data_IF_648832639763
#
_entry.id   IF_648832639763
#
_cell.length_a   1.000
_cell.length_b   1.000
_cell.length_c   1.000
_cell.angle_alpha   90.00
_cell.angle_beta   90.00
_cell.angle_gamma   90.00
#
_symmetry.space_group_name_H-M   'P 1'
#
loop_
_entity.id
_entity.type
_entity.pdbx_description
1 polymer ?
#
# COMPACT_ATOMS: atom_id res chain seq x y z
N UNK A 1 -17.85 4.02 4.18
CA UNK A 1 -18.68 2.74 3.97
C UNK A 1 -18.02 1.63 4.02
N UNK A 2 -18.29 1.23 5.35
CA UNK A 2 -17.57 -0.69 5.69
C UNK A 2 -18.20 -0.78 7.34
N UNK A 3 -19.75 -0.29 7.76
CA UNK A 3 -19.54 -0.45 9.30
C UNK A 3 -19.88 -1.91 9.06
N UNK A 4 -20.82 -2.32 8.07
CA UNK A 4 -21.74 -3.70 8.75
C UNK A 4 -20.99 -4.98 7.69
N UNK A 5 -19.84 -4.94 7.32
CA UNK A 5 -18.75 -6.08 6.42
C UNK A 5 -18.36 -6.56 7.64
N UNK A 6 -19.02 -8.34 7.24
CA UNK A 6 -18.87 -9.50 8.37
C UNK A 6 -17.37 -9.79 7.95
N UNK A 7 -16.50 -9.40 8.59
CA UNK A 7 -14.76 -10.14 9.10
C UNK A 7 -14.91 -11.67 8.15
N UNK A 8 -14.09 -11.90 7.72
CA UNK A 8 -13.70 -13.61 7.00
C UNK A 8 -14.02 -14.47 8.05
N UNK A 9 -12.97 -14.31 9.29
CA UNK A 9 -13.12 -14.91 10.37
C UNK A 9 -14.47 -15.51 10.67
N UNK A 10 -15.72 -15.13 10.14
CA UNK A 10 -16.83 -15.26 10.77
C UNK A 10 -17.78 -16.05 9.50
N UNK A 11 -16.74 -16.02 8.59
CA UNK A 11 -17.75 -16.24 6.98
C UNK A 11 -17.33 -17.50 6.73
N UNK A 12 -18.06 -18.52 6.51
CA UNK A 12 -17.71 -19.87 5.71
C UNK A 12 -17.43 -19.43 4.20
N UNK A 13 -16.38 -20.27 3.91
CA UNK A 13 -15.67 -19.90 2.79
C UNK A 13 -17.03 -20.21 1.82
N UNK A 14 -17.29 -19.76 0.50
CA UNK A 14 -17.97 -19.58 -0.46
C UNK A 14 -18.34 -21.26 -1.27
N UNK A 15 -19.44 -21.10 -1.63
CA UNK A 15 -19.03 -22.71 -2.99
C UNK A 15 -17.95 -21.91 -3.95
N UNK A 16 -17.25 -23.08 -4.24
CA UNK A 16 -16.45 -22.73 -5.66
C UNK A 16 -17.34 -22.32 -6.67
N UNK A 17 -18.25 -22.62 -7.01
CA UNK A 17 -19.16 -22.63 -8.28
C UNK A 17 -19.29 -20.51 -8.35
N UNK A 18 -19.37 -20.12 -7.35
CA UNK A 18 -19.85 -18.25 -7.51
C UNK A 18 -18.60 -17.41 -7.16
N UNK A 19 -18.42 -17.19 -8.42
CA UNK A 19 -16.86 -15.67 -8.72
C UNK A 19 -17.20 -14.82 -7.59
N UNK A 20 -18.48 -14.00 -7.77
CA UNK A 20 -18.95 -13.33 -7.36
C UNK A 20 -18.87 -13.24 -5.52
N UNK A 21 -18.96 -14.30 -4.89
CA UNK A 21 -19.26 -14.60 -3.98
C UNK A 21 -17.82 -15.00 -3.42
N UNK A 22 -17.23 -15.56 -4.32
CA UNK A 22 -15.61 -15.58 -3.67
C UNK A 22 -15.01 -13.99 -3.64
N UNK A 23 -15.17 -12.77 -4.46
CA UNK A 23 -14.94 -11.73 -4.28
C UNK A 23 -14.92 -10.90 -3.39
N UNK A 24 -16.35 -11.05 -3.26
CA UNK A 24 -17.20 -10.70 -1.61
C UNK A 24 -16.42 -10.82 -0.48
N UNK A 25 -15.94 -12.52 -0.22
CA UNK A 25 -14.70 -13.16 0.83
C UNK A 25 -13.81 -12.37 0.84
N UNK A 26 -13.36 -12.47 -0.31
CA UNK A 26 -11.78 -12.01 -0.33
C UNK A 26 -11.95 -10.57 0.00
N UNK A 27 -12.40 -9.61 -0.22
CA UNK A 27 -12.67 -8.23 -0.07
C UNK A 27 -12.59 -8.18 0.98
N UNK A 28 -13.69 -8.58 1.86
CA UNK A 28 -14.02 -8.53 3.52
C UNK A 28 -13.06 -9.28 4.06
N UNK A 29 -12.49 -10.27 3.65
CA UNK A 29 -10.94 -10.38 4.44
C UNK A 29 -9.87 -9.52 4.29
N UNK A 30 -9.81 -8.46 3.04
CA UNK A 30 -8.98 -7.43 2.79
C UNK A 30 -9.47 -6.27 3.99
N UNK A 31 -10.73 -5.90 3.85
CA UNK A 31 -11.13 -4.79 4.96
C UNK A 31 -11.46 -5.47 6.69
N UNK A 32 -11.16 -6.72 6.44
CA UNK A 32 -10.94 -7.09 8.06
C UNK A 32 -9.59 -6.53 8.61
N UNK A 33 -8.84 -7.15 7.96
CA UNK A 33 -7.12 -6.27 8.00
C UNK A 33 -7.30 -5.41 8.31
N UNK A 34 -7.56 -4.28 7.39
CA UNK A 34 -7.40 -2.96 7.70
C UNK A 34 -8.40 -2.58 9.01
N UNK A 35 -9.29 -2.98 9.33
CA UNK A 35 -9.95 -3.03 10.56
C UNK A 35 -9.29 -3.26 12.00
N UNK A 36 -8.36 -4.36 11.94
CA UNK A 36 -7.75 -4.82 13.17
C UNK A 36 -6.31 -5.32 12.20
N UNK A 37 -5.53 -4.02 12.12
CA UNK A 37 -4.31 -4.88 11.27
C UNK A 37 -3.14 -5.65 12.53
N UNK A 38 -3.45 -5.27 14.00
CA UNK A 38 -2.63 -6.39 14.97
C UNK A 38 -3.02 -7.78 15.16
N UNK A 39 -4.17 -8.07 14.45
CA UNK A 39 -5.28 -9.01 14.93
C UNK A 39 -4.56 -10.04 14.46
N UNK A 40 -3.78 -10.90 14.93
CA UNK A 40 -3.47 -12.23 14.12
C UNK A 40 -4.76 -13.31 13.34
N UNK A 41 -5.08 -12.91 11.89
CA UNK A 41 -5.61 -13.84 11.38
C UNK A 41 -5.60 -15.62 11.58
N UNK A 42 -6.22 -16.20 12.18
CA UNK A 42 -6.25 -17.61 12.11
C UNK A 42 -6.18 -18.41 10.73
N UNK A 43 -5.21 -19.44 11.63
CA UNK A 43 -4.62 -20.33 9.56
C UNK A 43 -5.66 -20.59 8.93
N UNK A 44 -6.84 -21.22 9.45
CA UNK A 44 -8.00 -21.49 8.54
C UNK A 44 -8.51 -20.39 7.78
N UNK A 45 -8.93 -19.60 8.14
CA UNK A 45 -8.83 -17.95 7.61
C UNK A 45 -7.86 -17.29 6.36
N UNK A 46 -6.86 -17.67 6.82
CA UNK A 46 -5.48 -17.46 5.74
C UNK A 46 -5.60 -18.28 4.54
N UNK A 47 -6.01 -19.95 5.13
CA UNK A 47 -5.90 -20.34 3.48
C UNK A 47 -7.32 -20.65 3.02
N UNK A 48 -8.54 -20.27 3.74
CA UNK A 48 -9.78 -20.05 3.02
C UNK A 48 -9.65 -18.77 1.52
N UNK A 49 -9.12 -17.77 2.43
CA UNK A 49 -8.68 -16.67 1.51
C UNK A 49 -7.78 -16.39 0.22
N UNK A 50 -6.47 -17.67 0.51
CA UNK A 50 -5.41 -17.88 -0.31
C UNK A 50 -6.07 -19.01 -1.20
N UNK A 51 -7.29 -19.68 -1.00
CA UNK A 51 -7.63 -20.66 -1.96
C UNK A 51 -8.88 -20.02 -2.75
N UNK A 52 -9.95 -18.50 -2.00
CA UNK A 52 -11.06 -18.08 -2.77
C UNK A 52 -10.03 -17.01 -3.86
N UNK A 53 -8.14 -16.68 -3.56
CA UNK A 53 -7.08 -15.77 -4.56
C UNK A 53 -6.99 -16.98 -5.85
N UNK A 54 -6.61 -17.58 -5.55
CA UNK A 54 -6.07 -19.07 -5.96
C UNK A 54 -7.30 -19.58 -7.42
N UNK A 55 -8.49 -19.93 -6.74
CA UNK A 55 -9.46 -20.51 -7.42
C UNK A 55 -10.08 -19.38 -8.53
N UNK A 56 -10.28 -17.91 -7.99
CA UNK A 56 -10.30 -16.63 -8.60
C UNK A 56 -8.95 -16.70 -9.81
N UNK A 57 -8.06 -16.81 -9.56
CA UNK A 57 -6.71 -16.67 -10.88
C UNK A 57 -6.51 -17.57 -11.69
N UNK A 58 -7.17 -19.20 -11.01
CA UNK A 58 -6.50 -20.29 -12.22
C UNK A 58 -7.82 -20.27 -13.54
N UNK A 59 -8.91 -19.84 -12.83
CA UNK A 59 -10.01 -19.52 -13.99
C UNK A 59 -9.83 -19.15 -14.86
N UNK A 60 -9.81 -19.49 -16.06
CA UNK A 60 -9.25 -18.67 -17.36
C UNK A 60 -10.38 -18.32 -17.70
N UNK A 61 -11.08 -17.67 -16.84
CA UNK A 61 -12.97 -17.10 -17.30
C UNK A 61 -12.60 -15.35 -17.11
N UNK A 62 -13.62 -14.92 -18.09
CA UNK A 62 -13.69 -13.53 -18.14
C UNK A 62 -15.21 -13.21 -17.36
N UNK A 63 -15.51 -12.29 -16.42
CA UNK A 63 -16.79 -11.68 -16.22
C UNK A 63 -16.70 -10.59 -16.95
N UNK A 64 -17.90 -10.47 -18.11
CA UNK A 64 -18.19 -9.36 -18.93
C UNK A 64 -17.54 -8.69 -19.41
N UNK A 65 -16.35 -9.43 -19.73
CA UNK A 65 -15.30 -9.42 -20.66
C UNK A 65 -13.69 -8.94 -20.10
N UNK A 66 -14.15 -8.93 -18.73
CA UNK A 66 -12.64 -8.74 -18.06
C UNK A 66 -12.21 -9.63 -17.36
N UNK A 67 -10.71 -9.67 -17.43
CA UNK A 67 -10.09 -10.91 -16.61
C UNK A 67 -10.38 -11.13 -15.04
N UNK A 68 -10.48 -12.42 -14.27
CA UNK A 68 -11.21 -12.10 -12.77
C UNK A 68 -10.03 -10.94 -12.60
N UNK A 69 -8.43 -11.49 -12.59
CA UNK A 69 -7.39 -10.85 -11.59
C UNK A 69 -7.35 -9.63 -11.90
N UNK A 70 -7.68 -8.74 -13.35
CA UNK A 70 -8.18 -7.54 -13.35
C UNK A 70 -8.87 -6.88 -12.54
N UNK A 71 -10.09 -7.44 -12.59
CA UNK A 71 -11.58 -7.12 -11.58
C UNK A 71 -10.79 -6.92 -10.12
N UNK A 72 -10.21 -8.26 -9.70
CA UNK A 72 -9.64 -8.44 -8.01
C UNK A 72 -8.91 -7.07 -8.10
N UNK A 73 -7.93 -6.76 -8.91
CA UNK A 73 -6.86 -5.57 -8.61
C UNK A 73 -7.48 -4.20 -8.57
N UNK A 74 -8.73 -3.76 -9.44
CA UNK A 74 -9.31 -2.94 -9.64
C UNK A 74 -10.06 -2.80 -7.99
N UNK A 75 -10.87 -3.76 -7.69
CA UNK A 75 -11.37 -3.31 -6.36
C UNK A 75 -10.93 -3.22 -5.33
N UNK A 76 -9.37 -4.08 -5.24
CA UNK A 76 -8.67 -3.93 -4.07
C UNK A 76 -8.25 -2.59 -4.14
N UNK A 77 -7.89 -1.49 -5.45
CA UNK A 77 -7.36 -0.57 -5.32
C UNK A 77 -8.50 0.22 -5.30
N UNK A 78 -9.48 0.28 -5.27
CA UNK A 78 -10.54 0.66 -5.04
C UNK A 78 -11.05 0.96 -3.65
N UNK A 79 -11.16 -0.19 -3.13
CA UNK A 79 -10.94 -0.36 -1.56
C UNK A 79 -9.86 0.39 -0.44
N UNK A 80 -8.65 0.01 -0.64
CA UNK A 80 -7.41 1.05 -0.32
C UNK A 80 -7.32 2.84 -0.66
N UNK A 81 -8.15 3.17 -2.16
CA UNK A 81 -8.25 4.28 -2.09
C UNK A 81 -9.33 4.76 -1.32
N UNK A 82 -10.55 4.25 -0.88
CA UNK A 82 -11.30 4.92 -0.21
C UNK A 82 -11.22 4.55 1.40
N UNK A 83 -10.47 3.45 1.84
CA UNK A 83 -10.10 3.34 3.30
C UNK A 83 -8.86 4.59 3.73
N UNK A 84 -7.96 4.96 2.09
CA UNK A 84 -6.73 5.89 2.69
C UNK A 84 -7.40 7.26 2.75
N UNK A 85 -8.28 7.62 1.89
CA UNK A 85 -9.26 8.45 2.37
C UNK A 85 -10.39 8.66 3.44
N UNK A 86 -10.73 7.75 4.19
CA UNK A 86 -11.30 8.10 5.62
C UNK A 86 -10.17 7.97 6.63
N UNK A 87 -8.70 7.63 6.02
CA UNK A 87 -7.39 8.07 6.98
C UNK A 87 -7.18 9.72 7.36
N UNK A 88 -7.15 9.74 6.13
CA UNK A 88 -6.70 11.93 5.61
C UNK A 88 -7.60 12.24 6.49
N UNK A 89 -9.05 11.86 6.48
CA UNK A 89 -10.11 12.77 7.16
C UNK A 89 -10.25 12.82 8.62
N UNK A 90 -9.72 11.29 9.04
CA UNK A 90 -9.55 11.14 10.69
C UNK A 90 -8.17 12.14 11.33
N UNK A 91 -6.97 12.33 9.93
CA UNK A 91 -5.83 12.80 10.45
C UNK A 91 -6.09 14.21 10.41
N UNK A 92 -6.65 14.74 9.47
CA UNK A 92 -7.63 16.28 9.01
C UNK A 92 -7.99 16.68 10.12
N UNK A 93 -8.68 15.82 10.92
CA UNK A 93 -9.42 16.11 12.31
C UNK A 93 -9.16 16.55 13.18
N UNK A 94 -7.53 16.17 13.38
CA UNK A 94 -6.79 16.21 14.50
C UNK A 94 -5.93 16.86 14.86
N UNK A 95 -6.02 17.67 16.26
CA UNK A 95 -5.45 18.88 16.57
C UNK A 95 -3.67 18.55 16.20
N UNK A 96 -2.71 19.82 15.76
CA UNK A 96 -1.62 19.83 16.24
C UNK A 96 -1.08 19.00 16.81
N UNK A 97 -1.42 19.14 18.44
CA UNK A 97 -0.32 18.40 19.27
C UNK A 97 -0.85 16.88 18.92
N UNK A 98 -1.72 16.34 18.92
CA UNK A 98 -1.76 15.13 18.31
C UNK A 98 -1.52 14.77 17.08
N UNK A 99 -1.80 15.15 15.98
CA UNK A 99 -1.42 14.47 14.29
C UNK A 99 -0.21 14.02 14.40
N UNK A 100 1.11 14.50 15.00
CA UNK A 100 1.69 13.82 14.69
C UNK A 100 1.86 12.64 14.87
N UNK A 101 1.67 12.14 16.28
CA UNK A 101 1.54 10.79 16.78
C UNK A 101 0.20 9.91 15.89
N UNK A 102 -0.81 10.33 16.15
CA UNK A 102 -1.76 9.77 14.92
C UNK A 102 -1.16 9.53 13.82
N UNK A 103 -0.57 10.16 13.14
CA UNK A 103 -0.07 9.78 11.58
C UNK A 103 1.16 8.48 12.15
N UNK A 104 1.92 8.38 12.97
CA UNK A 104 2.34 7.14 13.01
C UNK A 104 1.88 6.24 13.18
N UNK A 105 0.90 6.43 14.47
CA UNK A 105 0.03 4.97 14.62
C UNK A 105 -0.68 4.33 13.58
N UNK A 106 -1.08 5.20 12.58
CA UNK A 106 -2.03 4.91 11.00
C UNK A 106 -1.08 4.68 10.06
N UNK A 107 -0.09 5.46 10.42
CA UNK A 107 1.41 4.62 9.51
C UNK A 107 1.40 3.11 9.57
N UNK A 108 1.93 2.90 10.64
CA UNK A 108 2.12 1.63 11.40
C UNK A 108 0.97 0.67 11.33
N UNK A 109 -0.19 1.23 11.43
CA UNK A 109 -1.03 0.43 10.76
C UNK A 109 -1.55 -0.23 9.42
N UNK A 110 -1.48 1.02 9.06
CA UNK A 110 -1.19 0.61 7.36
C UNK A 110 0.01 0.10 6.92
N UNK A 111 1.03 0.14 7.04
CA UNK A 111 2.27 -0.45 6.64
C UNK A 111 2.13 -2.09 6.90
N UNK A 112 1.26 -2.27 8.21
CA UNK A 112 1.39 -4.03 8.56
C UNK A 112 0.07 -4.71 7.94
N UNK A 113 -1.17 -3.95 7.38
CA UNK A 113 -1.99 -4.32 6.44
C UNK A 113 -1.65 -4.73 5.02
N UNK A 114 -0.83 -3.81 4.94
CA UNK A 114 -0.06 -3.86 3.38
C UNK A 114 0.60 -5.28 3.42
N UNK A 115 1.57 -5.42 4.30
CA UNK A 115 1.93 -6.63 4.15
C UNK A 115 1.58 -8.29 4.68
N UNK A 116 0.27 -7.97 5.17
CA UNK A 116 -0.84 -8.90 5.35
C UNK A 116 -1.57 -9.32 4.33
N UNK A 117 -1.98 -8.68 3.43
CA UNK A 117 -2.61 -8.01 2.11
C UNK A 117 -1.61 -8.77 1.13
N UNK A 118 -0.37 -8.22 0.89
CA UNK A 118 0.39 -8.55 0.02
C UNK A 118 0.65 -10.34 0.29
N UNK A 119 0.55 -10.59 1.24
CA UNK A 119 0.55 -12.29 1.40
C UNK A 119 -0.73 -13.06 0.84
N UNK A 120 -1.61 -12.48 1.34
CA UNK A 120 -3.00 -12.95 0.81
C UNK A 120 -3.10 -12.95 -1.17
N UNK A 121 -2.90 -12.32 -1.54
CA UNK A 121 -2.80 -11.54 -2.44
C UNK A 121 -1.69 -11.95 -3.69
N UNK A 122 -0.86 -12.69 -2.95
CA UNK A 122 0.87 -13.22 -3.52
C UNK A 122 0.67 -13.88 -4.92
N UNK A 123 -0.36 -14.77 -5.07
CA UNK A 123 -0.70 -15.21 -6.72
C UNK A 123 -1.11 -14.50 -7.71
N UNK A 124 -2.07 -12.70 -7.19
CA UNK A 124 -2.29 -11.70 -7.97
C UNK A 124 -0.77 -11.20 -8.43
N UNK A 125 0.13 -10.67 -7.46
CA UNK A 125 1.15 -10.34 -7.95
C UNK A 125 2.69 -11.44 -8.66
N UNK A 126 2.19 -12.51 -8.52
CA UNK A 126 2.94 -13.61 -9.49
C UNK A 126 2.05 -13.84 -10.87
N UNK A 127 1.10 -14.01 -11.01
CA UNK A 127 0.57 -14.49 -11.95
C UNK A 127 -0.07 -13.11 -13.13
N UNK A 128 -0.51 -11.99 -12.24
CA UNK A 128 -1.08 -11.09 -13.32
C UNK A 128 -0.12 -10.03 -12.93
N UNK A 129 0.05 -9.37 -11.68
CA UNK A 129 0.75 -7.36 -12.09
C UNK A 129 2.77 -8.20 -12.46
N UNK A 130 3.19 -8.77 -12.17
CA UNK A 130 4.21 -9.58 -13.02
C UNK A 130 4.35 -9.48 -14.39
N UNK A 131 3.33 -10.39 -14.96
CA UNK A 131 2.85 -10.36 -16.20
C UNK A 131 2.61 -9.35 -17.35
N UNK A 132 1.88 -8.23 -16.30
CA UNK A 132 1.46 -6.82 -17.05
C UNK A 132 2.70 -5.56 -16.98
N UNK A 133 3.99 -6.17 -16.01
CA UNK A 133 4.98 -5.26 -15.89
C UNK A 133 6.29 -5.60 -16.65
N UNK A 134 6.17 -7.45 -16.82
CA UNK A 134 7.06 -7.53 -17.86
C UNK A 134 6.57 -7.18 -19.57
N UNK A 135 5.21 -6.89 -19.53
CA UNK A 135 4.64 -6.31 -21.14
C UNK A 135 4.88 -5.09 -21.31
N UNK A 136 5.81 -4.35 -20.18
CA UNK A 136 6.01 -2.95 -20.08
C UNK A 136 4.58 -2.33 -19.59
N UNK A 137 3.49 -2.84 -18.63
CA UNK A 137 2.96 -2.02 -18.66
C UNK A 137 2.61 -1.00 -17.80
N UNK A 138 2.62 0.61 -18.09
CA UNK A 138 2.97 1.42 -16.00
C UNK A 138 2.00 1.27 -15.56
N UNK A 139 2.34 2.11 -14.30
CA UNK A 139 0.54 2.08 -13.49
C UNK A 139 0.17 0.85 -12.95
N UNK A 140 1.22 -0.19 -13.22
CA UNK A 140 0.53 -1.70 -12.29
C UNK A 140 1.47 -1.88 -11.47
N UNK A 141 1.18 -1.86 -9.58
CA UNK A 141 1.91 -1.67 -8.47
C UNK A 141 1.87 -3.19 -8.19
N UNK A 142 2.68 -3.75 -7.35
CA UNK A 142 2.51 -5.25 -6.51
C UNK A 142 1.49 -4.62 -5.28
N UNK A 143 1.28 -5.33 -5.13
CA UNK A 143 -0.20 -5.18 -3.53
C UNK A 143 0.63 -4.28 -2.52
N UNK A 144 1.63 -4.94 -2.31
CA UNK A 144 2.82 -3.82 -1.14
C UNK A 144 2.64 -2.32 -1.86
N UNK A 145 3.19 -1.65 -2.95
CA UNK A 145 3.34 -0.78 -3.85
C UNK A 145 2.16 0.04 -3.90
N UNK A 146 0.66 -0.82 -3.97
CA UNK A 146 -0.24 -0.13 -4.65
C UNK A 146 -0.86 0.78 -2.92
N UNK A 147 -0.19 -0.12 -1.72
CA UNK A 147 -0.61 0.79 -0.70
C UNK A 147 0.16 1.78 -0.19
N UNK A 148 1.37 1.97 -0.91
CA UNK A 148 2.15 3.00 -0.74
C UNK A 148 1.77 4.44 -1.92
N UNK A 149 1.43 3.78 -2.65
CA UNK A 149 1.03 5.00 -3.92
C UNK A 149 -0.57 5.36 -3.34
N UNK A 150 -1.13 4.50 -2.85
CA UNK A 150 -2.49 5.15 -2.04
C UNK A 150 -2.00 5.84 -0.98
N UNK A 151 -1.29 5.41 -0.03
CA UNK A 151 -0.82 6.13 0.98
C UNK A 151 -0.32 7.77 0.71
N UNK A 152 0.16 7.75 -0.12
CA UNK A 152 0.93 9.32 -0.84
C UNK A 152 -0.25 9.65 -1.58
N UNK A 153 -0.97 9.75 -2.44
CA UNK A 153 -2.00 9.90 -3.27
C UNK A 153 -3.19 10.61 -2.55
N UNK A 154 -3.65 10.00 -1.10
CA UNK A 154 -4.38 10.31 -0.56
C UNK A 154 -4.34 10.79 1.16
N UNK A 155 -3.64 10.02 1.75
CA UNK A 155 -3.25 10.36 3.21
C UNK A 155 -2.36 11.31 2.85
N UNK A 156 -0.49 11.88 2.19
CA UNK A 156 -0.16 12.38 2.53
C UNK A 156 0.00 13.71 1.47
N UNK A 157 -0.52 13.74 0.71
CA UNK A 157 -0.76 14.98 0.19
C UNK A 157 -1.52 15.88 0.42
N UNK A 158 -3.04 15.29 1.53
CA UNK A 158 -3.58 15.94 2.04
C UNK A 158 -2.37 16.78 3.77
N UNK A 159 -2.51 15.89 4.11
CA UNK A 159 -1.45 16.50 5.55
C UNK A 159 -0.37 16.26 5.92
N UNK A 160 0.48 16.73 4.71
CA UNK A 160 1.84 16.19 4.56
C UNK A 160 2.35 17.71 5.50
N UNK A 161 2.13 18.92 5.31
CA UNK A 161 2.73 20.47 5.39
C UNK A 161 2.15 20.41 7.21
N UNK A 162 1.04 19.75 7.40
CA UNK A 162 0.96 19.90 8.99
C UNK A 162 1.71 19.09 9.40
N UNK A 163 1.75 17.55 9.13
CA UNK A 163 2.91 16.74 9.66
C UNK A 163 4.12 17.46 9.93
N UNK A 164 4.90 17.92 8.59
CA UNK A 164 6.02 18.18 8.73
C UNK A 164 6.39 19.55 9.86
N UNK A 165 5.15 20.66 9.90
CA UNK A 165 5.55 21.56 10.80
C UNK A 165 5.43 20.75 12.12
N UNK A 166 4.82 20.07 12.96
CA UNK A 166 4.68 19.20 13.93
C UNK A 166 5.77 18.78 14.14
N UNK A 167 6.16 17.87 12.95
CA UNK A 167 7.57 17.25 13.21
C UNK A 167 8.56 17.82 13.22
N UNK A 168 9.00 19.22 12.83
CA UNK A 168 10.09 20.45 13.49
C UNK A 168 9.89 20.54 14.83
N UNK A 169 8.71 20.55 15.21
CA UNK A 169 8.13 21.11 16.52
C UNK A 169 8.75 20.65 17.02
N UNK A 170 8.33 18.89 17.01
CA UNK A 170 9.01 17.87 18.19
C UNK A 170 10.62 17.81 18.29
N UNK A 171 10.58 17.59 16.94
CA UNK A 171 12.68 17.78 16.65
C UNK A 171 13.16 18.68 17.55
N UNK A 172 12.54 20.00 17.27
CA UNK A 172 13.15 21.60 18.07
C UNK A 172 12.90 21.59 19.91
N UNK A 173 11.61 20.77 19.98
CA UNK A 173 11.65 20.52 22.04
C UNK A 173 12.06 19.41 22.00
N UNK A 174 12.74 18.28 21.42
CA UNK A 174 12.96 17.43 21.81
C UNK A 174 11.73 16.36 22.61
N UNK A 175 10.76 16.30 22.26
CA UNK A 175 9.66 15.61 22.71
C UNK A 175 9.74 13.81 22.10
N UNK A 176 8.83 13.37 23.04
CA UNK A 176 8.59 11.95 22.61
C UNK A 176 8.79 11.24 21.20
N UNK A 177 8.00 12.06 19.91
CA UNK A 177 8.18 12.20 18.82
C UNK A 177 10.03 12.47 17.66
N UNK A 178 10.48 12.62 18.53
CA UNK A 178 11.65 13.65 18.03
C UNK A 178 12.79 12.35 17.43
N UNK A 179 13.09 11.02 18.56
CA UNK A 179 13.56 10.03 18.03
C UNK A 179 13.73 9.26 16.81
N UNK A 180 12.08 9.65 16.92
CA UNK A 180 11.53 8.23 15.73
C UNK A 180 11.63 8.89 14.25
N UNK A 181 11.59 10.23 14.18
CA UNK A 181 11.92 11.31 13.18
C UNK A 181 13.29 11.21 13.04
N UNK A 182 14.08 11.11 13.61
CA UNK A 182 15.27 10.94 13.62
C UNK A 182 16.02 10.00 13.44
N UNK A 183 15.36 9.13 13.96
CA UNK A 183 15.79 7.62 12.81
C UNK A 183 15.15 7.46 11.76
N UNK A 184 14.10 8.27 11.28
CA UNK A 184 13.44 8.04 9.85
C UNK A 184 14.84 8.49 8.87
N UNK A 185 15.18 10.15 9.48
CA UNK A 185 16.35 10.87 8.25
C UNK A 185 17.71 9.84 8.89
N UNK A 186 18.02 9.64 8.98
CA UNK A 186 19.26 8.36 9.40
C UNK A 186 18.94 7.25 8.58
N UNK A 187 17.85 7.26 8.57
CA UNK A 187 17.42 5.41 7.64
C UNK A 187 17.67 6.16 5.98
N UNK A 188 16.98 7.04 5.72
CA UNK A 188 17.26 7.82 4.45
C UNK A 188 18.26 8.22 4.24
N UNK A 189 19.44 8.40 4.70
CA UNK A 189 20.97 9.17 4.42
C UNK A 189 21.59 7.82 4.31
N UNK A 190 21.37 6.89 5.25
CA UNK A 190 21.86 5.19 4.78
C UNK A 190 21.61 4.71 3.75
N UNK A 191 19.87 4.98 3.02
CA UNK A 191 19.15 4.55 1.93
C UNK A 191 19.84 4.95 0.99
N UNK A 192 19.73 6.20 0.73
CA UNK A 192 20.37 6.96 -0.96
C UNK A 192 22.16 7.26 -0.91
N UNK A 193 22.12 6.92 -2.11
CA UNK A 193 23.45 7.11 -2.72
C UNK A 193 23.90 8.40 -2.63
N UNK A 194 23.22 9.37 -3.05
CA UNK A 194 23.52 11.01 -2.63
C UNK A 194 23.00 11.51 -1.39
N UNK A 195 23.72 10.59 -0.89
CA UNK A 195 23.75 11.20 1.20
C UNK A 195 24.15 12.23 1.52
N UNK A 196 25.27 12.99 0.44
CA UNK A 196 26.21 14.13 0.92
C UNK A 196 25.08 14.88 0.26
N UNK A 197 24.16 15.54 -0.88
CA UNK A 197 23.23 16.16 -1.04
C UNK A 197 22.48 16.51 -0.37
N UNK A 198 21.53 14.92 0.53
CA UNK A 198 21.07 15.31 1.81
C UNK A 198 21.20 15.95 2.79
N UNK A 199 22.72 15.71 3.35
CA UNK A 199 23.07 16.31 4.24
C UNK A 199 23.27 18.11 4.19
N UNK A 200 23.21 18.05 3.42
CA UNK A 200 23.12 19.65 2.72
C UNK A 200 21.68 20.57 2.35
N UNK A 201 20.43 19.80 2.81
CA UNK A 201 19.19 20.08 2.51
C UNK A 201 18.98 20.77 4.04
N UNK A 202 18.21 21.69 4.03
CA UNK A 202 17.27 22.11 5.14
C UNK A 202 16.44 21.34 5.75
N UNK A 203 16.92 21.31 7.40
CA UNK A 203 15.88 20.29 8.20
C UNK A 203 14.76 20.28 8.31
N UNK A 204 14.24 21.22 7.09
CA UNK A 204 12.33 21.35 6.85
C UNK A 204 12.01 20.14 5.81
N UNK A 205 13.71 20.02 4.92
CA UNK A 205 13.54 19.08 3.68
C UNK A 205 14.18 17.87 3.92
N UNK A 206 15.36 17.88 4.86
CA UNK A 206 15.28 16.38 5.65
C UNK A 206 14.13 15.47 6.14
N UNK A 207 13.36 16.36 6.95
CA UNK A 207 12.26 15.82 7.49
C UNK A 207 11.19 15.52 6.75
N UNK A 208 10.33 16.20 5.74
CA UNK A 208 10.10 16.06 4.42
C UNK A 208 10.49 14.78 3.41
N UNK A 209 11.58 14.59 3.71
CA UNK A 209 12.10 13.71 2.63
C UNK A 209 12.24 12.24 2.98
N UNK A 210 12.11 12.18 4.72
CA UNK A 210 12.68 11.20 5.24
C UNK A 210 10.93 10.77 5.34
N UNK A 211 10.01 11.31 5.37
CA UNK A 211 8.58 10.59 5.36
C UNK A 211 8.20 10.20 4.12
N UNK A 212 8.83 10.64 3.11
CA UNK A 212 8.28 10.25 1.28
C UNK A 212 9.33 9.08 1.37
N UNK A 213 9.99 8.50 1.99
CA UNK A 213 10.89 7.86 1.94
C UNK A 213 10.35 6.34 1.53
N UNK A 214 10.00 6.18 2.48
CA UNK A 214 9.15 4.61 2.59
C UNK A 214 8.37 4.32 1.07
N UNK A 215 7.81 5.23 0.50
CA UNK A 215 6.83 4.80 -0.59
C UNK A 215 7.71 5.26 -2.16
N UNK A 216 8.32 6.60 -2.01
CA UNK A 216 8.99 6.99 -3.45
C UNK A 216 9.75 6.16 -3.67
N UNK A 217 10.80 5.25 -3.36
CA UNK A 217 12.04 4.92 -3.02
C UNK A 217 11.41 3.45 -4.05
N UNK A 218 10.79 2.42 -3.47
CA UNK A 218 10.45 1.28 -4.26
C UNK A 218 9.50 1.54 -5.28
N UNK A 219 8.59 2.73 -5.63
CA UNK A 219 7.83 2.99 -6.63
C UNK A 219 8.67 3.40 -8.00
N UNK A 220 9.56 4.32 -7.79
CA UNK A 220 10.74 4.97 -8.60
C UNK A 220 11.46 3.99 -9.31
N UNK A 221 11.88 2.76 -8.61
CA UNK A 221 12.49 1.45 -8.83
C UNK A 221 11.35 1.22 -9.78
N UNK A 222 10.18 0.43 -9.34
CA UNK A 222 10.00 0.04 -10.32
C UNK A 222 9.31 0.51 -11.57
N UNK A 223 8.92 1.46 -11.58
CA UNK A 223 9.30 2.97 -12.33
C UNK A 223 10.36 2.62 -13.79
N UNK A 224 11.31 2.99 -13.07
CA UNK A 224 12.53 2.91 -13.76
C UNK A 224 12.70 1.25 -14.55
N UNK A 225 12.46 -0.01 -13.59
CA UNK A 225 12.79 -1.42 -14.13
C UNK A 225 11.40 -1.42 -15.26
N UNK A 226 10.51 -0.61 -15.76
CA UNK A 226 9.29 -0.63 -16.46
C UNK A 226 9.62 0.20 -17.14
N UNK A 227 10.49 1.05 -17.85
CA UNK A 227 11.12 1.95 -19.09
C UNK A 227 12.22 1.16 -19.44
N UNK A 228 12.86 0.65 -18.37
CA UNK A 228 14.04 -0.05 -19.21
C UNK A 228 13.54 -1.18 -19.88
N UNK A 229 12.64 -2.11 -19.73
CA UNK A 229 11.79 -3.23 -20.18
C UNK A 229 11.10 -2.66 -21.50
N UNK A 230 10.75 -1.40 -22.02
CA UNK A 230 10.10 -0.46 -22.89
C UNK A 230 11.07 -0.24 -23.52
N UNK A 231 11.73 0.45 -23.30
CA UNK A 231 13.00 0.66 -23.99
C UNK A 231 13.56 -0.86 -24.71
N UNK A 232 13.59 -1.86 -24.21
CA UNK A 232 13.84 -3.10 -25.08
C UNK A 232 13.18 -3.29 -26.06
N UNK A 233 11.72 -3.39 -25.69
CA UNK A 233 10.95 -4.33 -26.71
C UNK A 233 10.84 -2.84 -28.43
N UNK A 234 10.81 -1.64 -27.98
CA UNK A 234 11.17 -1.03 -29.19
C UNK A 234 12.46 -0.83 -30.30
N UNK A 235 13.57 -1.38 -29.46
CA UNK A 235 14.81 -1.79 -30.15
C UNK A 235 14.46 -3.12 -30.69
N UNK A 236 13.97 -4.16 -29.90
CA UNK A 236 13.84 -5.27 -30.72
C UNK A 236 12.78 -5.29 -32.10
N UNK A 237 11.58 -4.43 -32.02
CA UNK A 237 10.82 -3.79 -33.06
C UNK A 237 11.16 -3.42 -34.45
N UNK A 238 12.71 -2.92 -33.89
CA UNK A 238 13.14 -1.96 -35.17
C UNK A 238 14.50 -2.36 -35.68
N UNK A 239 14.23 -3.88 -35.43
CA UNK A 239 15.25 -4.81 -36.54
C UNK A 239 15.02 -5.43 -37.13
#
# INVERSE_FOLDING_TARGET
>A
MAEDTVPAEKQRMPDLGGNEALQTFLMNGVASIHRNPEDKMNPSTYMNLYTAVSELINRKKYEDGVLLSESIYKRVSKFLAEHSQSVAEKLESQDDSALLGAYFVEWDQWTLSAIKVDRILNLLNRHYILRLTSEGKKGIYTIRLLHFVQWRSHVWENVYSRVIDCAQRAVEKNDENANRINDMIQSLEKGRADSHAISKDDDRTRIHKSFEAPFVLDVEKLEKEVDEINASLGNASSN
#
